data_IF_872820431368
#
_entry.id   IF_872820431368
#
_cell.length_a   1.000
_cell.length_b   1.000
_cell.length_c   1.000
_cell.angle_alpha   90.00
_cell.angle_beta   90.00
_cell.angle_gamma   90.00
#
_symmetry.space_group_name_H-M   'P 1'
#
loop_
_entity.id
_entity.type
_entity.pdbx_description
1 polymer ?
#
# COMPACT_ATOMS: atom_id res chain seq x y z
N UNK A 1 12.90 4.60 10.63
CA UNK A 1 13.60 3.84 9.50
C UNK A 1 11.95 3.15 9.45
N UNK A 2 11.07 3.88 8.61
CA UNK A 2 9.88 3.17 7.79
C UNK A 2 9.94 2.25 6.75
N UNK A 3 9.61 1.08 6.46
CA UNK A 3 9.70 0.67 5.15
C UNK A 3 8.45 1.36 4.29
N UNK A 4 9.03 1.84 2.97
CA UNK A 4 8.54 2.04 1.84
C UNK A 4 8.05 0.79 1.33
N UNK A 5 6.58 1.19 1.05
CA UNK A 5 5.82 0.01 0.48
C UNK A 5 4.70 0.11 -0.99
N UNK A 6 4.69 -0.07 -1.68
CA UNK A 6 3.70 0.19 -2.90
C UNK A 6 2.61 -0.40 -2.52
N UNK A 7 1.58 0.06 -2.82
CA UNK A 7 -0.27 -0.44 -2.71
C UNK A 7 -0.51 -0.87 -3.62
N UNK A 8 -1.19 -2.12 -4.31
CA UNK A 8 -1.73 -2.48 -5.31
C UNK A 8 -3.47 -1.47 -5.03
N UNK A 9 -2.89 -1.27 -7.02
CA UNK A 9 -4.31 -0.43 -7.28
C UNK A 9 -5.87 -0.91 -7.11
N UNK A 10 -5.61 -1.96 -7.50
CA UNK A 10 -7.12 -2.81 -7.04
C UNK A 10 -7.69 -2.89 -6.62
N UNK A 11 -6.78 -2.73 -5.30
CA UNK A 11 -7.55 -2.61 -3.93
C UNK A 11 -7.90 -1.11 -3.34
N UNK A 12 -7.06 0.10 -3.98
CA UNK A 12 -7.90 1.07 -3.80
C UNK A 12 -8.90 1.81 -4.94
N UNK A 13 -8.22 1.51 -6.06
CA UNK A 13 -9.25 1.85 -6.77
C UNK A 13 -9.79 0.93 -8.16
N UNK A 14 -10.67 0.39 -7.73
CA UNK A 14 -11.08 -1.19 -8.68
C UNK A 14 -11.13 -0.89 -10.24
N UNK A 15 -12.02 0.60 -10.11
CA UNK A 15 -12.75 1.46 -11.11
C UNK A 15 -11.13 1.73 -12.31
N UNK A 16 -10.28 2.38 -11.51
CA UNK A 16 -9.09 2.38 -12.11
C UNK A 16 -8.01 1.81 -12.76
N UNK A 17 -8.06 0.18 -11.85
CA UNK A 17 -7.64 -1.15 -12.32
C UNK A 17 -7.85 -1.95 -13.55
N UNK A 18 -9.05 -1.23 -14.25
CA UNK A 18 -9.95 -2.07 -15.38
C UNK A 18 -9.24 -1.26 -16.84
N UNK A 19 -8.40 -0.29 -16.97
CA UNK A 19 -7.91 0.63 -17.54
C UNK A 19 -6.70 -0.55 -18.10
N UNK A 20 -6.50 -0.99 -19.36
CA UNK A 20 -5.48 -2.10 -19.92
C UNK A 20 -4.09 -1.41 -19.61
N UNK A 21 -4.00 -0.12 -19.12
CA UNK A 21 -2.60 0.19 -18.64
C UNK A 21 -2.11 1.29 -17.40
N UNK A 22 -3.35 1.04 -16.48
CA UNK A 22 -3.11 1.65 -15.31
C UNK A 22 -2.05 0.99 -14.26
N UNK A 23 -1.28 1.30 -13.94
CA UNK A 23 -0.03 1.19 -13.11
C UNK A 23 -0.87 0.30 -12.07
N UNK A 24 -0.48 -1.13 -12.05
CA UNK A 24 -0.61 -1.93 -10.75
C UNK A 24 -0.69 -1.99 -9.40
N UNK A 25 0.12 -0.81 -9.38
CA UNK A 25 1.05 -0.47 -8.22
C UNK A 25 0.64 1.11 -7.82
N UNK A 26 -0.24 1.28 -7.09
CA UNK A 26 -0.25 2.84 -6.52
C UNK A 26 0.16 3.99 -5.39
N UNK A 27 0.92 4.78 -5.33
CA UNK A 27 1.61 5.71 -4.19
C UNK A 27 2.56 4.86 -2.71
N UNK A 28 3.76 5.61 -3.11
CA UNK A 28 4.35 4.98 -2.05
C UNK A 28 3.91 5.56 -0.26
N UNK A 29 3.60 4.06 0.26
CA UNK A 29 3.20 4.14 1.49
C UNK A 29 4.34 3.88 2.54
N UNK A 30 4.42 4.58 3.82
CA UNK A 30 5.18 3.82 4.66
C UNK A 30 4.41 2.74 5.74
N UNK A 31 5.09 1.86 5.79
CA UNK A 31 4.49 0.93 7.06
C UNK A 31 4.96 1.78 8.57
N UNK A 32 3.94 1.59 9.18
CA UNK A 32 3.50 2.43 10.70
C UNK A 32 3.51 1.68 11.70
N UNK A 33 2.99 0.28 11.44
CA UNK A 33 2.81 -0.82 12.33
C UNK A 33 2.41 -2.17 11.95
N UNK A 34 3.04 -3.20 12.70
CA UNK A 34 2.96 -4.46 12.28
C UNK A 34 1.76 -4.66 13.14
N UNK A 35 0.02 -5.16 12.27
CA UNK A 35 -0.76 -5.74 13.75
C UNK A 35 -0.81 -6.84 13.64
N UNK A 36 -0.20 -8.12 12.86
CA UNK A 36 -0.17 -9.27 12.87
C UNK A 36 0.60 -9.85 11.71
N UNK A 37 1.47 -10.97 11.56
CA UNK A 37 2.23 -11.49 10.63
C UNK A 37 2.01 -11.40 9.44
N UNK A 38 2.19 -10.44 8.18
CA UNK A 38 1.47 -9.92 6.95
C UNK A 38 0.43 -9.11 7.20
N UNK A 39 0.03 -8.28 8.24
CA UNK A 39 -0.91 -7.71 7.92
C UNK A 39 -0.31 -6.11 8.71
N UNK A 40 -0.55 -5.18 7.48
CA UNK A 40 0.63 -3.91 8.28
C UNK A 40 -0.63 -2.61 8.11
N UNK A 41 -0.56 -1.58 9.04
CA UNK A 41 -1.14 -0.41 8.90
C UNK A 41 0.17 0.29 8.22
N UNK A 42 -0.52 0.96 7.21
CA UNK A 42 -0.08 2.24 6.44
C UNK A 42 -0.36 3.86 6.61
N UNK A 43 0.58 4.51 6.42
CA UNK A 43 0.57 5.83 6.57
C UNK A 43 0.93 6.69 4.80
N UNK A 44 0.24 7.42 4.72
CA UNK A 44 0.34 8.49 3.50
C UNK A 44 2.30 9.03 3.82
N UNK A 45 2.48 9.27 2.71
CA UNK A 45 3.58 10.47 2.97
C UNK A 45 3.66 11.29 3.60
N UNK A 46 1.94 12.19 3.45
CA UNK A 46 1.48 12.89 4.28
C UNK A 46 1.25 12.89 5.97
N UNK A 47 1.35 11.67 6.31
CA UNK A 47 1.34 11.04 7.69
C UNK A 47 -0.32 10.99 8.02
N UNK A 48 -1.11 10.89 6.57
CA UNK A 48 -2.54 10.54 7.07
C UNK A 48 -2.29 8.78 7.48
N UNK A 49 -3.12 8.04 8.45
CA UNK A 49 -3.37 6.54 8.39
C UNK A 49 -4.14 6.58 7.46
N UNK A 50 -3.78 5.16 6.96
CA UNK A 50 -4.55 4.36 6.19
C UNK A 50 -5.61 3.45 7.13
N UNK A 51 -7.25 3.73 7.11
CA UNK A 51 -7.74 2.78 7.68
C UNK A 51 -7.83 1.29 7.65
N UNK A 52 -7.95 0.82 6.36
CA UNK A 52 -7.43 -0.77 6.01
C UNK A 52 -6.29 -1.30 7.03
N UNK A 53 -6.47 -2.15 7.63
CA UNK A 53 -4.95 -3.35 7.59
C UNK A 53 -4.87 -3.60 6.57
N UNK A 54 -3.66 -3.96 5.92
CA UNK A 54 -3.35 -4.44 4.80
C UNK A 54 -2.56 -5.74 4.89
N UNK A 55 -2.92 -6.18 4.18
CA UNK A 55 -2.13 -7.58 3.99
C UNK A 55 -1.01 -7.87 2.92
N UNK A 56 0.16 -8.30 3.23
CA UNK A 56 1.29 -8.37 2.60
C UNK A 56 1.56 -8.46 1.42
N UNK A 57 0.66 -9.67 0.96
CA UNK A 57 0.02 -9.91 -0.63
C UNK A 57 -0.42 -8.88 -1.73
N UNK A 58 -0.77 -7.49 -0.80
CA UNK A 58 -1.40 -6.45 -1.32
C UNK A 58 -0.53 -5.22 -1.48
N UNK A 59 1.14 -5.88 -0.67
CA UNK A 59 2.07 -4.56 -0.38
C UNK A 59 3.12 -4.99 -1.08
N UNK A 60 3.78 -4.33 -2.27
CA UNK A 60 5.21 -4.80 -2.62
C UNK A 60 6.36 -3.40 -2.08
N UNK A 61 7.33 -3.99 -1.38
CA UNK A 61 8.42 -3.70 -0.54
C UNK A 61 9.10 -2.33 -1.63
N UNK A 62 9.28 -1.32 -1.56
CA UNK A 62 9.95 -0.37 -2.42
C UNK A 62 11.48 -0.05 -1.54
N UNK A 63 12.63 -0.76 -2.46
CA UNK A 63 13.97 -0.73 -2.09
C UNK A 63 14.52 1.00 -2.92
N UNK A 64 15.06 2.04 -2.74
CA UNK A 64 15.46 2.42 -2.56
C UNK A 64 17.31 2.23 -2.97
#
# INVERSE_FOLDING_TARGET
MGDLVLRKTEVSNPKCSHRKLAPRWEGLYCVVRVIQDGTYTLTMMDGKILPPTWHVSNLKKFYV
#
